data_IF_366123467090
#
_entry.id   IF_366123467090
#
_cell.length_a   1.000
_cell.length_b   1.000
_cell.length_c   1.000
_cell.angle_alpha   90.00
_cell.angle_beta   90.00
_cell.angle_gamma   90.00
#
_symmetry.space_group_name_H-M   'P 1'
#
loop_
_entity.id
_entity.type
_entity.pdbx_description
1 polymer ?
#
# COMPACT_ATOMS: atom_id res chain seq x y z
N UNK A 1 -43.21 -6.99 13.75
CA UNK A 1 -44.95 -6.94 15.16
C UNK A 1 -44.29 -7.68 16.47
N UNK A 2 -43.92 -7.42 17.07
CA UNK A 2 -43.95 -7.04 18.74
C UNK A 2 -43.85 -8.03 19.63
N UNK A 3 -43.34 -8.40 20.23
CA UNK A 3 -43.10 -9.13 21.37
C UNK A 3 -44.30 -8.97 22.33
N UNK A 4 -44.33 -10.11 23.40
CA UNK A 4 -44.48 -9.34 24.99
C UNK A 4 -44.17 -10.65 25.40
N UNK A 5 -42.84 -10.42 26.38
CA UNK A 5 -42.85 -10.56 27.58
C UNK A 5 -42.65 -11.98 28.13
N UNK A 6 -41.98 -12.08 29.06
CA UNK A 6 -41.68 -13.47 29.71
C UNK A 6 -40.23 -13.00 30.88
N UNK A 7 -40.01 -12.16 31.23
CA UNK A 7 -38.78 -12.10 31.98
C UNK A 7 -38.92 -12.97 33.45
N UNK A 8 -37.86 -13.82 33.53
CA UNK A 8 -37.70 -14.30 34.60
C UNK A 8 -36.71 -15.82 34.50
N UNK A 9 -35.01 -15.14 34.40
CA UNK A 9 -34.61 -14.79 34.89
C UNK A 9 -34.27 -15.44 36.61
N UNK A 10 -33.16 -16.40 36.40
CA UNK A 10 -31.49 -15.85 36.57
C UNK A 10 -30.95 -17.25 36.78
N UNK A 11 -29.21 -17.23 36.24
CA UNK A 11 -28.94 -18.27 36.85
C UNK A 11 -28.99 -19.66 35.60
N UNK A 12 -28.90 -19.24 34.45
CA UNK A 12 -28.38 -20.52 33.65
C UNK A 12 -28.39 -20.01 32.27
N UNK A 13 -28.79 -19.38 31.73
CA UNK A 13 -28.63 -18.79 29.95
C UNK A 13 -27.52 -17.27 30.07
N UNK A 14 -26.71 -16.78 30.71
CA UNK A 14 -25.60 -16.10 30.65
C UNK A 14 -24.60 -16.82 30.43
N UNK A 15 -24.22 -18.19 30.24
CA UNK A 15 -22.80 -18.61 29.79
C UNK A 15 -22.96 -19.34 28.55
N UNK A 16 -24.13 -19.41 27.68
CA UNK A 16 -24.46 -19.37 25.81
C UNK A 16 -24.61 -18.50 24.86
N UNK A 17 -25.01 -17.42 25.78
CA UNK A 17 -25.16 -16.14 24.90
C UNK A 17 -23.94 -15.29 24.72
N UNK A 18 -23.01 -15.65 25.23
CA UNK A 18 -21.12 -15.35 25.04
C UNK A 18 -21.09 -15.79 23.97
N UNK A 19 -21.27 -17.35 23.29
CA UNK A 19 -20.04 -17.91 22.41
C UNK A 19 -20.98 -17.64 21.48
N UNK A 20 -22.33 -17.20 21.08
CA UNK A 20 -22.85 -17.20 19.89
C UNK A 20 -23.03 -15.98 18.97
N UNK A 21 -22.78 -14.86 19.71
CA UNK A 21 -22.68 -13.48 19.18
C UNK A 21 -21.20 -13.04 19.13
N UNK A 22 -20.42 -13.72 18.70
CA UNK A 22 -18.83 -13.53 18.32
C UNK A 22 -18.82 -13.92 16.71
N UNK A 23 -19.90 -14.48 16.10
CA UNK A 23 -19.64 -14.67 14.64
C UNK A 23 -20.41 -13.50 13.50
N UNK A 24 -20.90 -12.27 13.94
CA UNK A 24 -21.31 -11.33 13.56
C UNK A 24 -20.52 -9.84 13.82
N UNK A 25 -20.29 -9.43 13.38
CA UNK A 25 -18.90 -8.25 12.90
C UNK A 25 -17.73 -8.25 12.64
N UNK A 26 -17.42 -9.33 11.26
CA UNK A 26 -15.98 -8.65 10.89
C UNK A 26 -16.49 -7.51 9.74
N UNK A 27 -17.06 -6.72 9.55
CA UNK A 27 -17.21 -5.88 8.68
C UNK A 27 -15.84 -5.02 8.58
N UNK A 28 -15.67 -5.02 7.60
CA UNK A 28 -14.09 -4.69 7.04
C UNK A 28 -13.89 -2.96 7.03
N UNK A 29 -13.58 -2.85 8.04
CA UNK A 29 -13.31 -1.60 8.27
C UNK A 29 -11.91 -1.05 8.55
N UNK A 30 -10.95 -0.56 8.01
CA UNK A 30 -9.54 -0.50 7.98
C UNK A 30 -9.45 0.52 9.25
N UNK A 31 -9.28 0.87 10.31
CA UNK A 31 -8.97 1.51 11.36
C UNK A 31 -8.13 2.92 10.40
N UNK A 32 -8.58 4.00 10.89
CA UNK A 32 -7.93 5.13 10.53
C UNK A 32 -7.34 5.61 12.48
N UNK A 33 -5.83 5.80 12.12
CA UNK A 33 -5.23 6.08 13.61
C UNK A 33 -5.81 7.13 14.91
N UNK A 34 -6.14 6.21 15.47
CA UNK A 34 -6.11 6.74 17.04
C UNK A 34 -5.63 6.00 17.78
N UNK A 35 -4.53 6.46 18.48
CA UNK A 35 -3.91 5.64 19.49
C UNK A 35 -4.68 5.59 20.76
N UNK A 36 -5.18 4.44 21.15
CA UNK A 36 -5.59 3.54 22.45
C UNK A 36 -6.31 2.45 22.01
N UNK A 37 -6.10 1.26 21.63
CA UNK A 37 -6.58 0.01 21.45
C UNK A 37 -5.88 -0.72 22.37
N UNK A 38 -7.00 -1.44 23.20
CA UNK A 38 -6.52 -1.98 24.90
C UNK A 38 -6.52 -3.22 24.57
N UNK A 39 -4.88 -3.96 24.15
CA UNK A 39 -4.11 -4.93 25.20
C UNK A 39 -4.81 -6.44 25.22
N UNK A 40 -6.16 -6.94 24.15
CA UNK A 40 -6.71 -8.27 24.46
C UNK A 40 -6.31 -8.64 22.96
N UNK A 41 -5.25 -8.86 22.30
CA UNK A 41 -4.90 -9.32 20.99
C UNK A 41 -3.71 -9.48 20.36
N UNK A 42 -2.84 -9.29 21.68
CA UNK A 42 -1.43 -9.22 21.13
C UNK A 42 -0.17 -9.67 21.27
N UNK A 43 -0.36 -11.04 20.65
CA UNK A 43 0.57 -12.25 21.30
C UNK A 43 0.43 -13.15 19.52
N UNK A 44 0.02 -12.99 18.88
CA UNK A 44 -0.29 -14.04 17.23
C UNK A 44 -0.62 -13.23 15.76
N UNK A 45 -0.42 -11.68 16.11
CA UNK A 45 -0.99 -11.23 14.86
C UNK A 45 0.23 -9.86 14.95
N UNK A 46 1.38 -10.41 14.41
CA UNK A 46 2.32 -9.18 14.01
C UNK A 46 1.90 -8.76 13.01
N UNK A 47 1.25 -8.22 12.47
CA UNK A 47 0.73 -7.22 11.68
C UNK A 47 1.94 -7.31 11.05
N UNK A 48 2.55 -7.56 10.13
CA UNK A 48 3.72 -7.39 9.24
C UNK A 48 3.79 -5.53 8.66
N UNK A 49 4.38 -4.73 9.04
CA UNK A 49 3.99 -3.56 8.50
C UNK A 49 4.85 -3.16 7.68
N UNK A 50 3.82 -2.50 7.25
CA UNK A 50 3.60 -2.39 5.62
C UNK A 50 3.44 -0.26 5.42
N UNK A 51 4.38 0.03 4.72
CA UNK A 51 5.16 -0.62 3.28
C UNK A 51 6.10 -1.22 4.30
N UNK A 52 7.43 -1.84 3.96
CA UNK A 52 8.44 -3.15 4.86
C UNK A 52 9.20 -1.62 5.17
N UNK A 53 9.67 -1.72 7.12
CA UNK A 53 10.52 -0.81 7.26
C UNK A 53 11.67 -0.82 6.89
N UNK A 54 12.53 -1.92 5.77
CA UNK A 54 13.95 -2.29 5.33
C UNK A 54 13.65 -1.90 4.24
N UNK A 55 12.36 -1.54 3.24
CA UNK A 55 12.53 -1.24 2.04
C UNK A 55 12.23 0.39 1.89
N UNK A 56 12.07 0.80 2.62
CA UNK A 56 11.85 2.58 3.51
C UNK A 56 13.18 2.82 3.48
N UNK A 57 13.93 2.72 4.52
CA UNK A 57 15.36 3.03 4.84
C UNK A 57 15.80 2.65 3.24
N UNK A 58 16.30 1.46 2.70
CA UNK A 58 16.85 1.32 1.35
C UNK A 58 16.71 2.80 0.35
N UNK A 59 15.23 3.10 0.18
CA UNK A 59 14.65 3.88 -0.64
C UNK A 59 15.02 5.29 -0.50
N UNK A 60 15.53 5.56 0.98
CA UNK A 60 15.59 6.41 1.69
C UNK A 60 16.51 7.67 1.10
N UNK A 61 17.94 6.94 0.58
CA UNK A 61 18.45 8.20 -0.60
C UNK A 61 18.59 8.17 -1.51
N UNK A 62 17.70 7.41 -2.51
CA UNK A 62 17.44 7.63 -3.82
C UNK A 62 16.11 8.57 -3.99
N UNK A 63 15.55 8.75 -2.34
CA UNK A 63 14.50 9.71 -2.80
C UNK A 63 15.43 10.70 -2.85
N UNK A 64 15.94 11.02 -1.90
CA UNK A 64 17.24 12.54 -1.53
C UNK A 64 17.70 12.73 -2.56
N UNK A 65 18.10 11.81 -3.10
CA UNK A 65 18.65 12.20 -4.81
C UNK A 65 17.80 12.69 -5.42
N UNK A 66 16.85 11.61 -5.66
CA UNK A 66 15.97 12.30 -7.26
C UNK A 66 14.99 13.00 -6.85
N UNK A 67 14.87 13.23 -5.54
CA UNK A 67 14.30 15.13 -4.96
C UNK A 67 15.30 16.06 -5.44
N UNK A 68 16.52 16.11 -4.94
CA UNK A 68 17.80 17.00 -5.35
C UNK A 68 17.90 17.22 -7.08
N UNK A 69 17.70 16.05 -7.68
CA UNK A 69 17.69 15.83 -9.34
C UNK A 69 17.06 16.44 -10.05
N UNK A 70 15.96 16.32 -9.73
CA UNK A 70 14.17 16.52 -10.02
C UNK A 70 13.40 18.04 -9.83
N UNK A 71 13.75 18.56 -8.42
CA UNK A 71 13.00 19.61 -7.69
C UNK A 71 11.52 19.43 -7.60
N UNK A 72 10.86 18.48 -7.98
CA UNK A 72 9.96 17.48 -7.04
C UNK A 72 9.58 18.26 -5.97
N UNK A 73 8.51 18.23 -5.54
CA UNK A 73 7.97 18.75 -3.94
C UNK A 73 7.54 17.35 -3.74
N UNK A 74 7.84 17.42 -1.72
CA UNK A 74 7.65 16.98 -0.80
C UNK A 74 5.88 16.53 -0.89
N UNK A 75 5.51 17.46 -1.40
CA UNK A 75 3.70 17.58 -1.24
C UNK A 75 3.28 16.74 -2.45
N UNK A 76 3.81 17.22 -3.63
CA UNK A 76 3.56 16.38 -4.70
C UNK A 76 3.22 14.68 -4.50
N UNK A 77 4.83 14.23 -4.04
CA UNK A 77 5.16 12.72 -3.83
C UNK A 77 4.09 12.29 -2.94
N UNK A 78 4.14 12.76 -1.81
CA UNK A 78 3.01 12.71 -0.59
C UNK A 78 1.78 12.13 -1.14
N UNK A 79 0.80 13.31 -1.78
CA UNK A 79 -0.20 13.89 -2.35
C UNK A 79 -0.48 12.26 -3.28
N UNK A 80 0.61 11.90 -4.20
CA UNK A 80 0.50 11.01 -5.00
C UNK A 80 0.32 9.13 -4.62
N UNK A 81 0.99 9.43 -3.47
CA UNK A 81 1.33 8.31 -2.57
C UNK A 81 0.13 7.84 -1.96
N UNK A 82 -0.30 9.53 -0.95
CA UNK A 82 -1.65 8.87 -0.06
C UNK A 82 -2.75 9.14 -0.71
N UNK A 83 -3.48 10.08 -1.53
CA UNK A 83 -4.63 10.22 -1.87
C UNK A 83 -4.48 10.28 -3.37
N UNK A 84 -4.59 11.33 -4.15
CA UNK A 84 -5.41 11.38 -5.43
C UNK A 84 -4.30 11.14 -6.76
N UNK A 85 -4.63 10.57 -7.75
CA UNK A 85 -3.57 10.75 -9.00
C UNK A 85 -3.82 11.78 -9.68
N UNK A 86 -2.65 12.82 -9.73
CA UNK A 86 -2.37 14.30 -10.21
C UNK A 86 -1.27 14.24 -11.35
N UNK A 87 -1.42 15.19 -11.95
CA UNK A 87 -0.18 15.69 -13.01
C UNK A 87 0.89 15.94 -12.49
N UNK A 88 1.94 15.88 -12.48
CA UNK A 88 3.16 16.53 -12.26
C UNK A 88 4.44 16.40 -13.05
N UNK A 89 4.66 17.08 -14.04
CA UNK A 89 6.20 16.70 -14.88
C UNK A 89 7.30 16.47 -13.96
N UNK A 90 7.83 17.17 -12.69
CA UNK A 90 8.45 16.75 -11.70
C UNK A 90 8.56 15.50 -11.10
N UNK A 91 7.79 15.34 -10.97
CA UNK A 91 6.73 13.98 -10.16
C UNK A 91 7.03 12.93 -11.05
N UNK A 92 6.38 13.04 -12.77
CA UNK A 92 6.83 11.83 -13.60
C UNK A 92 8.10 11.43 -13.75
N UNK A 93 9.34 12.63 -13.63
CA UNK A 93 10.65 11.99 -13.92
C UNK A 93 11.26 12.00 -12.73
N UNK A 94 10.77 12.46 -11.10
CA UNK A 94 11.09 11.53 -10.24
C UNK A 94 10.83 10.04 -10.14
N UNK A 95 9.99 9.39 -10.56
CA UNK A 95 9.59 7.80 -10.14
C UNK A 95 10.44 7.23 -11.43
N UNK A 96 10.42 8.11 -12.54
CA UNK A 96 11.65 7.72 -13.27
C UNK A 96 13.29 7.26 -12.78
N UNK A 97 13.65 8.71 -11.84
CA UNK A 97 14.97 8.38 -11.55
C UNK A 97 14.70 7.48 -9.99
N UNK A 98 13.54 7.06 -9.53
CA UNK A 98 13.70 6.09 -8.71
C UNK A 98 14.08 4.81 -9.37
N UNK A 99 13.75 4.52 -10.53
CA UNK A 99 13.59 3.44 -11.31
C UNK A 99 15.08 3.45 -11.70
N UNK A 100 16.08 4.08 -12.28
CA UNK A 100 16.97 4.41 -12.51
C UNK A 100 17.61 3.96 -11.17
N UNK A 101 18.15 4.51 -10.21
CA UNK A 101 18.29 4.23 -8.91
C UNK A 101 18.07 3.35 -8.48
N UNK A 102 16.75 2.03 -8.54
CA UNK A 102 16.73 1.24 -8.29
C UNK A 102 17.40 -0.14 -9.82
N UNK A 103 18.09 0.59 -11.02
CA UNK A 103 18.17 -0.49 -11.69
C UNK A 103 17.71 -1.01 -12.39
N UNK A 104 16.05 -0.44 -12.38
CA UNK A 104 14.90 -1.44 -12.61
C UNK A 104 14.37 -1.22 -14.21
N UNK A 105 14.98 -0.13 -14.64
CA UNK A 105 14.83 0.53 -16.13
C UNK A 105 16.25 0.12 -17.09
N UNK A 106 16.38 0.15 -17.98
CA UNK A 106 17.67 -0.11 -19.23
C UNK A 106 17.96 1.21 -19.66
N UNK A 107 18.84 1.42 -20.55
CA UNK A 107 19.44 2.57 -21.24
C UNK A 107 18.34 3.01 -22.13
N UNK A 108 17.44 2.23 -22.45
CA UNK A 108 16.35 2.22 -22.97
C UNK A 108 15.10 3.03 -22.80
N UNK A 109 15.00 3.46 -21.24
CA UNK A 109 13.90 3.48 -20.69
C UNK A 109 13.04 2.49 -21.03
N UNK A 110 13.25 1.26 -20.82
CA UNK A 110 12.29 -0.23 -20.83
C UNK A 110 12.13 -0.88 -19.49
N UNK A 111 11.26 -0.96 -18.60
CA UNK A 111 10.73 -1.39 -17.55
C UNK A 111 11.34 -2.88 -17.45
N UNK A 112 12.22 -3.36 -16.10
CA UNK A 112 12.69 -5.12 -16.28
C UNK A 112 11.94 -5.54 -15.09
N UNK A 113 10.58 -6.43 -15.29
CA UNK A 113 9.80 -6.70 -14.18
C UNK A 113 10.16 -7.69 -13.40
N UNK A 114 11.39 -8.26 -13.55
CA UNK A 114 12.32 -9.16 -13.19
C UNK A 114 13.20 -8.76 -12.12
N UNK A 115 14.13 -7.52 -12.45
CA UNK A 115 14.64 -6.96 -11.60
C UNK A 115 14.33 -6.16 -10.25
N UNK A 116 12.96 -6.16 -10.85
CA UNK A 116 12.03 -5.41 -9.42
C UNK A 116 11.38 -6.18 -8.54
N UNK A 117 10.98 -7.42 -8.73
CA UNK A 117 10.85 -8.58 -7.70
C UNK A 117 12.13 -8.38 -7.13
N UNK A 118 13.40 -8.56 -7.61
CA UNK A 118 14.69 -9.13 -6.93
C UNK A 118 15.26 -7.58 -5.82
N UNK A 119 14.70 -6.52 -6.52
CA UNK A 119 15.21 -5.47 -5.58
C UNK A 119 13.73 -5.52 -4.35
N UNK A 120 12.50 -5.82 -4.70
CA UNK A 120 11.97 -5.84 -3.40
C UNK A 120 11.72 -6.74 -2.56
N UNK A 121 11.67 -6.69 -1.14
CA UNK A 121 11.57 -7.48 -0.10
C UNK A 121 10.90 -9.12 -0.71
N UNK A 122 10.61 -10.07 -0.36
CA UNK A 122 9.99 -11.43 -0.66
C UNK A 122 8.65 -11.34 -0.24
N UNK A 123 8.31 -10.72 1.04
CA UNK A 123 6.69 -10.19 1.74
C UNK A 123 6.01 -9.32 0.60
N UNK A 124 7.02 -9.23 -0.44
CA UNK A 124 5.43 -8.25 -2.03
C UNK A 124 5.68 -8.51 -2.64
N UNK A 125 6.45 -9.83 -3.19
CA UNK A 125 6.35 -10.53 -4.08
C UNK A 125 4.96 -10.87 -4.99
N UNK A 126 4.09 -12.05 -3.83
CA UNK A 126 3.08 -11.55 -4.33
C UNK A 126 1.80 -10.71 -4.78
N UNK A 127 2.22 -9.26 -3.86
CA UNK A 127 1.46 -8.10 -4.10
C UNK A 127 1.98 -7.55 -5.21
N UNK A 128 3.01 -7.49 -5.77
CA UNK A 128 3.42 -7.01 -6.92
C UNK A 128 3.55 -8.33 -8.12
N UNK A 129 2.86 -9.42 -7.95
CA UNK A 129 2.95 -9.62 -9.10
C UNK A 129 1.09 -9.75 -9.75
N UNK A 130 0.27 -8.97 -8.61
CA UNK A 130 -1.19 -8.22 -8.81
C UNK A 130 -0.93 -7.58 -9.74
N UNK A 131 0.31 -6.54 -9.98
CA UNK A 131 0.62 -5.74 -10.25
C UNK A 131 0.85 -5.77 -11.64
N UNK A 132 1.89 -6.77 -12.00
CA UNK A 132 2.59 -6.47 -13.29
C UNK A 132 1.80 -7.47 -14.23
N UNK A 133 1.16 -8.11 -13.91
CA UNK A 133 0.07 -9.03 -14.54
C UNK A 133 -0.80 -8.09 -15.02
N UNK A 134 -1.34 -6.66 -14.94
CA UNK A 134 -2.37 -6.06 -15.58
C UNK A 134 -1.70 -4.56 -15.85
N UNK A 135 -0.57 -4.49 -15.43
CA UNK A 135 0.81 -3.52 -16.32
C UNK A 135 2.02 -3.44 -16.82
N UNK A 136 2.04 -4.09 -17.88
CA UNK A 136 2.85 -4.80 -18.32
C UNK A 136 3.84 -3.66 -19.59
N UNK A 137 2.56 -2.97 -20.04
CA UNK A 137 3.25 -2.13 -20.78
C UNK A 137 2.82 -0.68 -21.04
N UNK A 138 4.18 -0.32 -20.24
CA UNK A 138 4.48 1.56 -19.98
C UNK A 138 4.21 1.77 -21.58
N UNK A 139 3.56 3.35 -21.71
CA UNK A 139 2.46 4.04 -22.45
C UNK A 139 3.86 5.32 -22.03
N UNK A 140 3.88 6.27 -23.04
CA UNK A 140 4.64 7.14 -23.07
C UNK A 140 5.37 7.72 -23.98
N UNK A 141 6.05 9.39 -23.87
CA UNK A 141 6.44 9.42 -25.35
C UNK A 141 8.00 9.41 -24.90
N UNK A 142 8.33 9.35 -23.39
CA UNK A 142 9.84 9.66 -22.97
C UNK A 142 9.82 8.69 -21.29
N UNK A 143 10.67 8.38 -20.53
CA UNK A 143 10.94 7.56 -19.74
C UNK A 143 9.73 8.27 -18.51
N UNK A 144 10.18 9.61 -18.06
CA UNK A 144 9.37 10.33 -16.94
C UNK A 144 7.47 9.73 -17.82
N UNK A 145 7.21 10.05 -18.67
CA UNK A 145 5.56 9.50 -19.17
C UNK A 145 5.42 8.43 -18.74
N UNK A 146 6.33 7.21 -18.95
CA UNK A 146 6.05 6.16 -18.95
C UNK A 146 6.15 5.35 -17.35
N UNK A 147 7.48 6.14 -16.53
CA UNK A 147 6.97 5.54 -15.25
C UNK A 147 5.85 6.16 -14.52
N UNK A 148 5.70 7.40 -14.71
CA UNK A 148 4.45 7.48 -14.61
C UNK A 148 3.18 6.99 -15.19
N UNK A 149 3.37 6.08 -16.12
CA UNK A 149 1.87 5.60 -16.46
C UNK A 149 1.94 4.27 -15.65
N UNK A 150 2.98 4.08 -15.11
CA UNK A 150 3.20 2.47 -14.38
C UNK A 150 2.78 2.84 -13.00
N UNK A 151 3.46 3.61 -12.42
CA UNK A 151 2.67 4.13 -11.22
C UNK A 151 1.49 4.45 -10.69
N UNK A 152 0.38 5.20 -11.91
CA UNK A 152 -0.69 5.09 -11.77
C UNK A 152 -1.20 4.23 -12.14
N UNK A 153 -1.13 3.13 -12.78
CA UNK A 153 -1.83 1.97 -13.42
C UNK A 153 -1.48 0.86 -11.75
N UNK A 154 -0.40 0.84 -11.30
CA UNK A 154 -0.03 0.42 -10.09
C UNK A 154 -0.99 0.74 -8.91
N UNK A 155 -1.25 1.93 -8.46
CA UNK A 155 -1.82 2.64 -7.77
C UNK A 155 -3.38 2.71 -8.02
N UNK A 156 -3.29 2.40 -9.01
CA UNK A 156 -5.45 2.03 -9.64
C UNK A 156 -5.21 0.32 -9.43
N UNK A 157 -4.55 -0.48 -9.82
CA UNK A 157 -4.86 -1.87 -9.57
C UNK A 157 -4.97 -2.32 -7.83
N UNK A 158 -4.29 -1.42 -7.28
CA UNK A 158 -4.07 -1.59 -5.62
C UNK A 158 -3.67 -0.70 -4.58
N UNK A 159 -4.51 0.10 -4.40
CA UNK A 159 -4.41 1.67 -4.01
C UNK A 159 -4.06 1.24 -2.26
N UNK A 160 -4.32 -0.08 -2.12
CA UNK A 160 -4.36 -0.21 -0.74
C UNK A 160 -2.82 -0.56 -0.27
N UNK A 161 -2.07 -1.14 -1.30
CA UNK A 161 -0.67 -1.77 -1.18
C UNK A 161 0.35 -0.86 -1.81
N UNK A 162 -0.34 0.27 -2.68
CA UNK A 162 0.31 1.01 -3.88
C UNK A 162 1.17 2.28 -2.40
N UNK A 163 2.42 2.79 -2.75
CA UNK A 163 3.22 3.65 -1.74
C UNK A 163 4.38 4.42 -2.95
N UNK A 164 4.40 5.43 -2.88
CA UNK A 164 5.68 5.94 -3.22
C UNK A 164 6.72 6.63 -2.19
N UNK A 165 7.72 6.16 -2.05
CA UNK A 165 8.59 7.00 -1.03
C UNK A 165 8.86 8.66 -1.03
#
# INVERSE_FOLDING_TARGET
>A
MREPFGSCSRMLLMALVLFLAAAAIVRSDVPKRDANIVTIVTTACVFAQYPPPELLEKMKPMHDACVAETGVTEDAIKRFSDQDIHEDDKLKCYMNCLFHQAGVVNDKGEFHYVKIQDFLPESMHLITLNWFKRCLYPEGENGCEKAFWLNKCWKTKDPVHYFLP
#
